data_IF_367118114844
#
_entry.id   IF_367118114844
#
_cell.length_a   1.000
_cell.length_b   1.000
_cell.length_c   1.000
_cell.angle_alpha   90.00
_cell.angle_beta   90.00
_cell.angle_gamma   90.00
#
_symmetry.space_group_name_H-M   'P 1'
#
loop_
_entity.id
_entity.type
_entity.pdbx_description
1 polymer ?
#
# COMPACT_ATOMS: atom_id res chain seq x y z
N UNK A 1 -9.77 -1.96 -30.42
CA UNK A 1 -9.58 -3.59 -29.45
C UNK A 1 -8.78 -2.76 -28.38
N UNK A 2 -10.35 -3.10 -27.38
CA UNK A 2 -9.65 -3.14 -25.90
C UNK A 2 -8.69 -3.85 -25.03
N UNK A 3 -8.16 -3.16 -24.70
CA UNK A 3 -6.68 -3.43 -23.68
C UNK A 3 -7.25 -4.88 -22.55
N UNK A 4 -6.51 -5.83 -23.05
CA UNK A 4 -6.74 -7.33 -21.87
C UNK A 4 -7.15 -6.38 -20.33
N UNK A 5 -7.96 -7.45 -20.00
CA UNK A 5 -7.67 -6.94 -18.67
C UNK A 5 -6.08 -6.91 -17.69
N UNK A 6 -5.60 -5.89 -16.85
CA UNK A 6 -4.50 -6.11 -16.43
C UNK A 6 -4.77 -6.86 -15.14
N UNK A 7 -3.36 -7.54 -14.43
CA UNK A 7 -3.51 -7.80 -13.25
C UNK A 7 -3.65 -6.57 -12.05
N UNK A 8 -3.45 -6.84 -10.77
CA UNK A 8 -3.37 -5.50 -10.36
C UNK A 8 -2.27 -6.06 -8.96
N UNK A 9 -1.49 -4.62 -8.96
CA UNK A 9 -0.76 -4.59 -7.88
C UNK A 9 -1.26 -3.40 -6.38
N UNK A 10 -1.50 -4.58 -5.89
CA UNK A 10 -1.87 -3.49 -4.28
C UNK A 10 -0.07 -3.42 -3.70
N UNK A 11 -0.16 -2.03 -3.42
CA UNK A 11 1.24 -2.12 -3.18
C UNK A 11 1.31 -0.55 -1.70
N UNK A 12 1.78 -0.52 -0.75
CA UNK A 12 2.12 0.08 0.46
C UNK A 12 3.72 0.37 0.33
N UNK A 13 4.61 1.56 1.08
CA UNK A 13 5.53 1.79 1.71
C UNK A 13 5.71 2.32 2.79
N UNK A 14 7.51 1.90 3.89
CA UNK A 14 7.52 2.34 4.50
C UNK A 14 8.39 3.06 4.95
N UNK A 15 8.64 4.51 5.30
CA UNK A 15 9.92 4.99 5.55
C UNK A 15 10.56 6.01 6.66
N UNK A 16 11.84 6.49 6.74
CA UNK A 16 12.18 6.80 7.16
C UNK A 16 12.79 8.13 7.20
N UNK A 17 13.05 9.09 7.93
CA UNK A 17 13.67 10.82 7.30
C UNK A 17 14.98 10.31 6.68
N UNK A 18 15.60 11.07 6.13
CA UNK A 18 16.61 10.69 5.06
C UNK A 18 17.52 12.22 5.90
N UNK A 19 18.09 12.15 7.32
CA UNK A 19 19.01 12.96 8.07
C UNK A 19 19.93 13.42 7.38
N UNK A 20 20.08 13.16 5.97
CA UNK A 20 21.55 13.85 5.21
C UNK A 20 20.62 14.81 3.92
N UNK A 21 19.11 14.80 3.75
CA UNK A 21 18.59 15.76 3.13
C UNK A 21 17.94 16.13 4.17
N UNK A 22 17.68 16.52 5.42
CA UNK A 22 16.64 17.09 6.35
C UNK A 22 16.90 16.80 7.80
N UNK A 23 17.07 17.64 8.04
CA UNK A 23 16.78 18.23 9.83
C UNK A 23 15.75 18.48 10.22
N UNK A 24 14.85 17.73 11.34
CA UNK A 24 14.15 18.30 11.67
C UNK A 24 14.15 19.76 12.47
N UNK A 25 13.34 20.91 12.69
CA UNK A 25 13.83 21.89 12.79
C UNK A 25 13.45 21.49 14.43
N UNK A 26 13.94 22.42 15.43
CA UNK A 26 14.21 22.00 16.73
C UNK A 26 12.94 22.48 17.25
N UNK A 27 12.02 21.62 17.52
CA UNK A 27 10.68 21.48 18.27
C UNK A 27 10.29 23.23 19.42
N UNK A 28 9.60 23.84 18.13
CA UNK A 28 8.72 24.96 18.92
C UNK A 28 7.89 23.89 19.87
N UNK A 29 8.01 24.60 21.30
CA UNK A 29 6.72 24.21 22.21
C UNK A 29 5.68 23.69 21.58
N UNK A 30 5.03 23.12 20.99
CA UNK A 30 3.57 23.18 20.30
C UNK A 30 2.87 22.83 21.68
N UNK A 31 1.57 23.50 21.54
CA UNK A 31 0.85 22.96 22.81
C UNK A 31 0.67 22.08 23.28
N UNK A 32 0.75 20.60 22.90
CA UNK A 32 0.94 19.62 23.28
C UNK A 32 2.03 18.40 23.48
N UNK A 33 3.06 19.14 22.82
CA UNK A 33 4.49 18.83 23.44
C UNK A 33 4.90 16.78 22.22
N UNK A 34 4.31 16.95 21.44
CA UNK A 34 4.22 15.50 20.44
C UNK A 34 4.58 16.18 19.15
N UNK A 35 4.73 17.23 18.36
CA UNK A 35 4.69 17.52 16.88
C UNK A 35 5.78 17.53 16.69
N UNK A 36 6.56 16.44 16.40
CA UNK A 36 7.56 16.25 15.08
C UNK A 36 6.90 16.19 14.28
N UNK A 37 8.12 17.18 13.25
CA UNK A 37 7.37 18.19 12.11
C UNK A 37 7.99 16.78 10.76
N UNK A 38 6.90 16.23 10.72
CA UNK A 38 7.05 15.68 9.28
C UNK A 38 7.74 15.47 8.46
N UNK A 39 8.69 14.86 7.91
CA UNK A 39 9.41 15.20 6.81
C UNK A 39 8.67 15.53 5.54
N UNK A 40 9.39 16.21 4.63
CA UNK A 40 8.84 16.84 3.39
C UNK A 40 9.41 15.64 2.51
N UNK A 41 8.46 15.37 1.40
CA UNK A 41 8.08 13.97 0.36
C UNK A 41 9.49 13.55 -0.09
N UNK A 42 10.44 14.63 0.01
CA UNK A 42 11.90 14.38 -0.62
C UNK A 42 12.73 13.77 0.48
N UNK A 43 12.76 14.02 2.07
CA UNK A 43 13.55 13.75 2.76
C UNK A 43 12.63 11.96 3.59
N UNK A 44 11.33 11.24 2.58
CA UNK A 44 11.36 10.26 3.18
C UNK A 44 12.28 9.39 2.14
N UNK A 45 13.14 8.28 3.06
CA UNK A 45 13.85 7.42 2.64
C UNK A 45 13.01 6.25 2.40
N UNK A 46 12.85 5.25 1.63
CA UNK A 46 11.99 4.15 1.07
C UNK A 46 13.17 3.17 1.64
N UNK A 47 12.04 2.41 3.13
CA UNK A 47 13.00 0.95 3.82
C UNK A 47 12.46 0.06 3.56
N UNK A 48 10.83 0.15 2.80
CA UNK A 48 10.11 -1.23 2.80
C UNK A 48 9.61 -0.95 1.26
N UNK A 49 8.99 -1.84 0.73
CA UNK A 49 8.00 -1.63 -0.70
C UNK A 49 7.58 -3.13 -0.39
N UNK A 50 5.88 -3.22 0.03
CA UNK A 50 5.01 -4.21 0.57
C UNK A 50 4.48 -4.24 -0.71
N UNK A 51 4.16 -5.33 -1.44
CA UNK A 51 3.25 -5.97 -2.53
C UNK A 51 2.44 -7.21 -2.48
N UNK A 52 1.26 -7.16 -2.86
CA UNK A 52 0.29 -8.11 -2.92
C UNK A 52 -0.38 -8.04 -4.32
N UNK A 53 0.31 -9.10 -5.61
CA UNK A 53 -0.40 -9.08 -7.06
C UNK A 53 -1.22 -10.00 -6.87
N UNK A 54 -2.58 -9.52 -7.45
CA UNK A 54 -3.88 -10.29 -8.18
C UNK A 54 -3.88 -10.40 -9.31
N UNK A 55 -4.14 -11.41 -9.55
CA UNK A 55 -4.53 -11.74 -11.36
C UNK A 55 -5.83 -11.00 -11.84
N UNK A 56 -5.96 -10.63 -13.11
CA UNK A 56 -7.68 -10.37 -13.23
C UNK A 56 -8.89 -11.30 -13.04
N UNK A 57 -8.99 -12.26 -12.25
CA UNK A 57 -9.74 -12.65 -11.74
C UNK A 57 -9.66 -12.60 -10.02
N UNK A 58 -8.81 -11.41 -9.72
CA UNK A 58 -8.72 -11.18 -8.28
C UNK A 58 -7.94 -12.59 -7.61
N UNK A 59 -7.32 -13.51 -7.86
CA UNK A 59 -6.40 -14.68 -7.72
C UNK A 59 -5.00 -13.97 -7.29
N UNK A 60 -4.71 -14.56 -5.63
CA UNK A 60 -3.64 -13.92 -5.40
C UNK A 60 -2.20 -15.05 -6.28
N UNK A 61 -1.35 -13.91 -6.74
CA UNK A 61 -0.19 -14.37 -7.51
C UNK A 61 1.17 -14.71 -6.09
N UNK A 62 1.03 -13.57 -5.75
CA UNK A 62 2.12 -13.49 -4.69
C UNK A 62 1.86 -12.34 -3.63
N UNK A 63 2.37 -12.86 -2.45
CA UNK A 63 2.52 -11.93 -1.23
C UNK A 63 3.99 -11.57 -1.21
N UNK A 64 4.37 -10.22 -1.11
CA UNK A 64 6.05 -10.04 -1.07
C UNK A 64 7.04 -8.85 -0.74
N UNK A 65 7.65 -8.47 -0.15
CA UNK A 65 8.77 -7.60 0.14
C UNK A 65 9.52 -7.55 -1.40
N UNK A 66 9.50 -6.46 -1.54
CA UNK A 66 10.25 -6.26 -2.69
C UNK A 66 12.23 -5.70 -2.21
N UNK A 67 12.91 -6.83 -2.85
CA UNK A 67 13.84 -6.95 -2.69
C UNK A 67 14.34 -8.08 -1.19
N UNK A 68 13.03 -8.98 -0.94
CA UNK A 68 13.47 -9.68 -0.20
C UNK A 68 14.58 -10.88 -0.58
N UNK A 69 15.33 -11.25 0.57
CA UNK A 69 16.59 -11.79 0.46
C UNK A 69 17.65 -11.16 -0.64
N UNK A 70 17.82 -9.70 -0.55
CA UNK A 70 18.75 -9.00 -1.34
C UNK A 70 20.13 -8.85 -0.11
N UNK A 71 21.09 -9.10 -1.09
CA UNK A 71 22.32 -9.07 0.11
C UNK A 71 22.29 -7.99 1.12
N UNK A 72 21.87 -6.79 0.76
CA UNK A 72 21.44 -5.50 1.38
C UNK A 72 20.16 -5.10 1.53
N UNK A 73 19.13 -5.73 2.60
CA UNK A 73 17.64 -5.39 2.76
C UNK A 73 17.67 -4.08 2.84
N UNK A 74 18.63 -2.94 3.12
CA UNK A 74 18.45 -1.81 3.10
C UNK A 74 18.95 -0.52 2.07
N UNK A 75 19.72 -1.62 0.80
CA UNK A 75 19.44 -0.56 -0.25
C UNK A 75 18.88 -0.48 -1.06
N UNK A 76 18.32 1.38 -0.75
CA UNK A 76 16.84 1.90 -1.02
C UNK A 76 17.04 2.30 -2.53
N UNK A 77 18.23 2.00 -3.54
CA UNK A 77 18.49 1.99 -5.10
C UNK A 77 17.82 1.20 -5.43
N UNK A 78 18.38 -0.27 -4.78
CA UNK A 78 17.95 -1.77 -5.41
C UNK A 78 16.78 -2.19 -5.29
N UNK A 79 15.82 -1.38 -4.32
CA UNK A 79 14.82 -1.43 -3.84
C UNK A 79 13.86 -0.58 -5.04
N UNK A 80 14.21 0.72 -5.22
CA UNK A 80 13.61 1.38 -6.32
C UNK A 80 13.34 0.94 -7.61
N UNK A 81 14.77 -0.03 -7.98
CA UNK A 81 15.23 -0.49 -8.95
C UNK A 81 14.36 -1.46 -9.57
N UNK A 82 14.33 -2.27 -8.55
CA UNK A 82 13.70 -3.95 -8.67
C UNK A 82 12.14 -3.19 -8.90
N UNK A 83 11.32 -2.61 -7.73
CA UNK A 83 10.13 -2.03 -7.93
C UNK A 83 9.78 -1.62 -9.22
N UNK A 84 10.44 -0.42 -9.79
CA UNK A 84 10.67 0.23 -11.05
C UNK A 84 10.81 -0.98 -12.34
N UNK A 85 11.41 -1.95 -12.41
CA UNK A 85 11.49 -3.13 -13.28
C UNK A 85 10.54 -4.05 -13.13
N UNK A 86 9.94 -4.41 -12.12
CA UNK A 86 8.76 -5.47 -11.81
C UNK A 86 7.70 -4.51 -12.30
N UNK A 87 7.15 -3.40 -12.12
CA UNK A 87 5.86 -2.41 -12.44
C UNK A 87 5.99 -2.62 -14.15
N UNK A 88 7.19 -1.93 -14.72
CA UNK A 88 7.64 -2.00 -16.32
C UNK A 88 7.38 -2.82 -16.70
N UNK A 89 8.19 -3.86 -16.27
CA UNK A 89 7.51 -6.05 -17.05
C UNK A 89 6.09 -5.88 -17.22
N UNK A 90 5.77 -5.89 -16.23
CA UNK A 90 3.99 -6.26 -16.02
C UNK A 90 3.28 -5.57 -16.08
N UNK A 91 3.51 -4.06 -16.15
CA UNK A 91 2.42 -3.06 -16.01
C UNK A 91 0.66 -3.51 -15.66
N UNK A 92 1.03 -3.84 -14.40
CA UNK A 92 0.04 -4.42 -13.62
C UNK A 92 -0.76 -2.64 -13.27
N UNK A 93 -2.32 -3.06 -13.03
CA UNK A 93 -2.76 -1.50 -12.24
C UNK A 93 -2.78 -1.81 -11.04
N UNK A 94 -2.01 -0.54 -10.44
CA UNK A 94 -1.85 -0.10 -9.44
C UNK A 94 -2.96 0.42 -8.37
N UNK A 95 -3.08 -0.72 -7.43
CA UNK A 95 -3.64 -0.11 -6.08
C UNK A 95 -3.34 0.72 -4.86
N UNK A 96 -3.65 1.43 -4.62
CA UNK A 96 -2.93 2.11 -3.28
C UNK A 96 -4.58 2.23 -1.87
N UNK A 97 -3.45 3.01 -0.95
CA UNK A 97 -4.37 3.74 0.06
C UNK A 97 -3.98 5.10 -0.02
N UNK A 98 -4.31 6.33 -0.25
CA UNK A 98 -4.11 8.00 -0.05
C UNK A 98 -2.28 7.40 -0.90
N UNK A 99 -1.92 6.49 -2.03
CA UNK A 99 -0.69 6.44 -2.25
C UNK A 99 -0.28 7.48 -3.53
N UNK A 100 -1.32 8.12 -3.89
CA UNK A 100 -1.11 9.35 -5.13
C UNK A 100 -0.77 10.54 -3.84
N UNK A 101 -1.44 10.56 -3.07
CA UNK A 101 -0.59 12.03 -2.00
C UNK A 101 1.01 11.33 -1.00
N UNK A 102 1.07 10.61 -0.77
CA UNK A 102 2.11 9.89 -0.23
C UNK A 102 3.02 8.84 -1.16
N UNK A 103 2.59 7.45 -1.24
CA UNK A 103 3.92 6.48 -1.87
C UNK A 103 4.16 6.93 -3.13
N UNK A 104 3.76 7.35 -4.11
CA UNK A 104 3.43 7.58 -5.65
C UNK A 104 5.26 8.76 -5.59
N UNK A 105 4.70 9.93 -4.99
CA UNK A 105 5.36 11.14 -5.03
C UNK A 105 6.52 10.66 -3.93
N UNK A 106 6.65 9.90 -3.17
CA UNK A 106 8.37 9.53 -2.67
C UNK A 106 9.06 8.80 -3.51
N UNK A 107 8.30 7.93 -3.98
CA UNK A 107 8.82 7.03 -4.56
C UNK A 107 9.39 7.57 -5.98
N UNK A 108 9.08 8.29 -6.73
CA UNK A 108 9.58 9.45 -7.69
C UNK A 108 10.43 10.28 -7.40
N UNK A 109 10.28 11.04 -6.53
CA UNK A 109 11.26 11.65 -6.00
C UNK A 109 12.33 10.83 -5.45
N UNK A 110 12.30 10.00 -4.62
CA UNK A 110 13.55 8.92 -4.22
C UNK A 110 14.21 8.19 -5.81
N UNK A 111 13.48 8.12 -6.15
CA UNK A 111 13.75 7.48 -7.60
C UNK A 111 14.69 8.50 -8.48
N UNK A 112 14.30 10.00 -8.19
CA UNK A 112 15.10 10.59 -8.95
C UNK A 112 16.62 11.23 -8.20
N UNK A 113 16.47 11.14 -6.82
CA UNK A 113 17.30 10.87 -6.30
C UNK A 113 18.34 10.44 -6.64
N UNK A 114 18.01 8.86 -6.58
CA UNK A 114 18.92 7.43 -7.28
C UNK A 114 18.81 7.53 -8.47
N UNK A 115 18.79 8.64 -9.51
CA UNK A 115 18.76 7.97 -10.96
C UNK A 115 17.76 6.85 -11.50
N UNK A 116 17.09 6.65 -10.82
CA UNK A 116 16.16 5.12 -11.20
C UNK A 116 15.03 5.59 -11.88
N UNK A 117 15.26 5.15 -13.74
CA UNK A 117 13.97 5.68 -14.42
C UNK A 117 12.60 4.73 -14.17
N UNK A 118 11.73 5.97 -14.01
CA UNK A 118 10.10 5.11 -13.58
C UNK A 118 9.46 5.96 -15.34
N UNK A 119 10.10 5.17 -16.26
CA UNK A 119 9.21 5.19 -17.85
C UNK A 119 7.87 4.60 -17.60
N UNK A 120 7.81 3.81 -16.44
CA UNK A 120 5.97 3.22 -16.05
C UNK A 120 5.06 4.41 -16.00
N UNK A 121 5.41 5.45 -14.68
CA UNK A 121 4.76 6.55 -14.38
C UNK A 121 4.87 7.54 -15.06
N UNK A 122 5.64 7.95 -15.81
CA UNK A 122 5.98 9.33 -16.58
C UNK A 122 5.13 8.93 -18.00
N UNK A 123 5.49 7.75 -18.47
CA UNK A 123 5.08 7.76 -19.92
C UNK A 123 3.62 7.01 -19.94
N UNK A 124 3.09 6.45 -19.05
CA UNK A 124 1.69 6.22 -19.23
C UNK A 124 1.14 6.82 -18.51
N UNK A 125 0.64 7.55 -19.03
CA UNK A 125 -0.71 8.87 -18.63
C UNK A 125 -1.66 8.01 -18.03
N UNK A 126 -2.34 6.78 -17.97
CA UNK A 126 -3.12 5.84 -17.46
C UNK A 126 -2.74 5.80 -16.19
N UNK A 127 -1.51 5.76 -15.45
CA UNK A 127 -1.39 5.92 -13.83
C UNK A 127 -1.19 7.15 -13.30
N UNK A 128 -0.73 8.12 -14.32
CA UNK A 128 -0.99 9.58 -13.70
C UNK A 128 -2.23 10.03 -13.27
N UNK A 129 -3.11 9.64 -14.63
CA UNK A 129 -4.59 10.10 -14.66
C UNK A 129 -5.16 9.97 -13.20
N UNK A 130 -5.63 10.95 -12.67
CA UNK A 130 -6.77 10.51 -11.28
C UNK A 130 -7.99 10.25 -11.58
N UNK A 131 -8.65 10.31 -12.25
CA UNK A 131 -9.93 10.16 -12.80
C UNK A 131 -10.12 8.95 -13.22
N UNK A 132 -9.17 7.67 -13.25
CA UNK A 132 -9.41 6.88 -14.41
C UNK A 132 -9.06 5.68 -13.28
N UNK A 133 -9.81 4.18 -13.67
CA UNK A 133 -9.04 3.48 -12.70
C UNK A 133 -8.25 2.04 -13.60
N UNK A 134 -7.55 2.74 -14.86
CA UNK A 134 -6.86 1.82 -15.84
C UNK A 134 -5.59 1.35 -15.60
N UNK A 135 -5.19 2.56 -14.51
CA UNK A 135 -3.54 2.59 -14.34
C UNK A 135 -3.33 2.37 -13.08
N UNK A 136 -3.96 3.40 -12.23
CA UNK A 136 -3.93 3.52 -10.59
C UNK A 136 -4.91 3.72 -10.13
N UNK A 137 -5.40 3.17 -9.23
CA UNK A 137 -6.33 3.10 -8.00
C UNK A 137 -6.26 3.42 -6.70
N UNK A 138 -6.12 4.47 -6.67
CA UNK A 138 -6.16 5.28 -5.12
C UNK A 138 -7.67 5.27 -4.14
N UNK A 139 -7.64 4.27 -3.74
CA UNK A 139 -9.03 4.03 -2.82
C UNK A 139 -8.63 5.18 -2.38
N UNK A 140 -8.55 5.58 -1.16
CA UNK A 140 -8.87 7.06 -0.46
C UNK A 140 -9.24 8.17 -1.68
N UNK A 141 -8.57 8.05 -2.61
CA UNK A 141 -9.29 9.50 -3.52
C UNK A 141 -10.96 8.88 -3.95
N UNK A 142 -10.97 7.22 -4.45
CA UNK A 142 -12.11 7.25 -4.83
C UNK A 142 -13.15 7.60 -4.02
N UNK A 143 -12.75 6.78 -2.83
CA UNK A 143 -14.17 6.95 -1.42
C UNK A 143 -14.28 8.29 -0.85
N UNK A 144 -13.29 9.13 -1.61
CA UNK A 144 -13.62 10.49 -1.08
C UNK A 144 -13.99 11.43 -2.41
N UNK A 145 -14.22 11.06 -3.61
CA UNK A 145 -15.04 11.64 -4.47
C UNK A 145 -13.81 12.69 -4.98
N UNK A 146 -12.53 12.13 -4.87
CA UNK A 146 -11.40 12.85 -5.39
C UNK A 146 -11.40 13.83 -4.55
N UNK A 147 -10.87 14.01 -3.30
CA UNK A 147 -11.23 15.38 -2.22
C UNK A 147 -12.82 15.60 -1.72
N UNK A 148 -13.50 15.56 -2.61
CA UNK A 148 -14.69 16.20 -2.20
C UNK A 148 -15.22 15.71 -0.83
N UNK A 149 -14.81 14.82 -0.46
CA UNK A 149 -15.16 14.53 0.81
C UNK A 149 -14.03 14.66 2.22
N UNK A 150 -14.02 14.29 3.15
CA UNK A 150 -13.52 14.22 3.97
C UNK A 150 -12.59 12.97 4.29
N UNK A 151 -10.94 13.02 3.98
CA UNK A 151 -10.18 11.22 3.63
C UNK A 151 -10.21 11.18 5.34
N UNK A 152 -10.45 9.77 5.37
CA UNK A 152 -10.34 8.83 6.29
C UNK A 152 -8.66 7.70 6.76
N UNK A 153 -8.13 7.58 7.02
CA UNK A 153 -7.36 6.77 7.53
C UNK A 153 -7.76 5.26 6.88
N UNK A 154 -6.58 4.40 6.64
CA UNK A 154 -6.85 3.02 5.90
C UNK A 154 -7.07 2.00 7.37
N UNK A 155 -6.80 2.71 8.10
CA UNK A 155 -7.62 1.34 9.61
C UNK A 155 -9.23 1.85 10.09
N UNK A 156 -9.86 3.25 9.73
CA UNK A 156 -11.00 3.55 9.60
C UNK A 156 -11.68 2.58 8.74
N UNK A 157 -11.16 2.66 7.55
CA UNK A 157 -12.10 2.10 6.14
C UNK A 157 -12.10 0.07 6.54
N UNK A 158 -10.67 -0.24 7.27
CA UNK A 158 -10.07 -1.31 7.21
C UNK A 158 -11.44 -1.74 8.42
N UNK A 159 -11.71 -1.17 9.20
CA UNK A 159 -12.79 -1.16 10.49
C UNK A 159 -14.14 -1.50 10.07
N UNK A 160 -14.13 -0.36 8.94
CA UNK A 160 -15.52 0.01 8.73
C UNK A 160 -15.89 -1.64 8.06
N UNK A 161 -15.36 -1.99 6.89
CA UNK A 161 -15.70 -3.39 6.39
C UNK A 161 -15.42 -4.77 7.45
N UNK A 162 -15.05 -5.16 8.84
CA UNK A 162 -15.20 -5.99 9.14
C UNK A 162 -13.49 -6.22 9.36
N UNK A 163 -12.53 -5.63 9.06
CA UNK A 163 -10.95 -5.76 9.20
C UNK A 163 -10.49 -5.61 10.65
N UNK A 164 -9.14 -5.87 11.17
CA UNK A 164 -9.28 -5.20 12.23
C UNK A 164 -8.49 -3.96 12.40
N UNK A 165 -7.61 -3.54 11.18
CA UNK A 165 -7.57 -2.43 11.18
C UNK A 165 -6.04 -2.10 11.74
N UNK A 166 -5.03 -1.14 12.59
CA UNK A 166 -4.44 -1.21 13.04
C UNK A 166 -3.99 -2.32 13.91
N UNK A 167 -2.96 -3.18 13.37
CA UNK A 167 -2.44 -4.02 14.82
C UNK A 167 -1.07 -3.91 15.13
N UNK A 168 -1.12 -3.90 16.41
CA UNK A 168 0.21 -3.81 17.07
C UNK A 168 1.33 -2.35 16.86
N UNK A 169 1.24 -1.92 16.01
CA UNK A 169 2.22 -0.93 14.99
C UNK A 169 1.71 0.17 14.67
N UNK A 170 2.38 1.24 15.41
CA UNK A 170 1.71 2.72 14.30
C UNK A 170 2.41 3.40 13.78
N UNK A 171 2.13 3.86 12.58
CA UNK A 171 3.08 4.21 11.70
C UNK A 171 4.70 5.14 11.75
N UNK A 172 3.91 6.23 12.90
CA UNK A 172 4.69 6.82 13.90
C UNK A 172 5.83 6.39 14.49
N UNK A 173 5.77 5.33 14.33
CA UNK A 173 6.71 4.17 15.54
C UNK A 173 7.85 3.76 14.53
N UNK A 174 7.72 3.70 13.14
CA UNK A 174 8.53 3.05 12.21
C UNK A 174 10.09 3.65 12.72
N UNK A 175 10.52 4.80 12.34
CA UNK A 175 11.76 5.45 12.42
C UNK A 175 12.44 5.25 14.09
N UNK A 176 11.65 4.46 15.08
CA UNK A 176 12.13 4.32 15.89
C UNK A 176 12.36 2.40 16.11
N UNK A 177 11.48 1.50 15.38
CA UNK A 177 11.47 0.64 15.38
C UNK A 177 12.78 0.38 14.06
N UNK A 178 12.85 0.81 13.29
CA UNK A 178 14.30 1.00 12.03
C UNK A 178 15.74 1.08 12.68
N UNK A 179 15.84 2.22 13.64
CA UNK A 179 16.70 2.65 14.33
C UNK A 179 17.46 1.44 15.78
N UNK A 180 16.06 0.84 15.59
CA UNK A 180 16.46 -0.44 16.68
C UNK A 180 16.66 -2.15 16.35
N UNK A 181 16.65 -2.02 14.59
CA UNK A 181 16.99 -3.02 13.41
C UNK A 181 15.62 -4.13 13.70
N UNK A 182 14.62 -3.45 13.83
CA UNK A 182 13.28 -4.21 13.66
C UNK A 182 13.09 -4.29 12.24
N UNK A 183 13.77 -4.39 11.20
CA UNK A 183 13.43 -4.55 9.45
C UNK A 183 12.17 -5.31 9.56
N UNK A 184 12.50 -6.92 9.65
CA UNK A 184 11.18 -7.49 9.87
C UNK A 184 9.72 -7.24 9.97
N UNK A 185 9.95 -6.88 11.31
CA UNK A 185 8.56 -6.17 11.79
C UNK A 185 7.92 -5.15 11.39
N UNK A 186 8.60 -4.10 10.21
CA UNK A 186 8.38 -3.41 9.31
C UNK A 186 7.68 -3.52 8.45
N UNK A 187 8.46 -4.48 7.97
CA UNK A 187 7.99 -5.69 7.13
C UNK A 187 6.83 -6.09 6.98
N UNK A 188 6.76 -7.61 8.14
CA UNK A 188 5.22 -7.52 8.29
C UNK A 188 4.02 -6.67 8.28
N UNK A 189 4.28 -5.20 9.44
CA UNK A 189 3.21 -4.21 9.03
C UNK A 189 3.26 -3.73 7.76
N UNK A 190 4.16 -3.60 6.86
CA UNK A 190 3.69 -3.18 5.74
C UNK A 190 2.93 -4.54 4.96
N UNK A 191 3.34 -5.72 5.21
CA UNK A 191 2.24 -6.36 4.12
C UNK A 191 0.90 -6.55 5.06
N UNK A 192 0.84 -6.64 6.09
CA UNK A 192 -0.71 -6.37 6.95
C UNK A 192 -1.10 -4.99 6.40
N UNK A 193 -0.49 -4.00 6.15
CA UNK A 193 -1.55 -2.81 5.23
C UNK A 193 -2.37 -3.34 4.17
N UNK A 194 -0.89 -3.55 3.51
CA UNK A 194 -1.12 -4.59 1.81
C UNK A 194 -2.39 -5.56 2.03
N UNK A 195 -2.62 -6.20 2.93
CA UNK A 195 -3.41 -7.21 2.41
C UNK A 195 -4.55 -6.73 3.33
N UNK A 196 -4.88 -5.90 4.05
CA UNK A 196 -6.19 -5.13 4.30
C UNK A 196 -6.43 -4.17 2.90
N UNK A 197 -5.54 -3.38 2.14
CA UNK A 197 -6.00 -2.57 1.74
C UNK A 197 -6.23 -3.58 -0.10
N UNK A 198 -6.01 -4.82 0.24
CA UNK A 198 -6.37 -5.95 -1.35
C UNK A 198 -7.67 -5.99 -0.58
N UNK A 199 -7.98 -6.52 0.66
CA UNK A 199 -9.56 -6.90 0.77
C UNK A 199 -10.49 -5.45 1.00
N UNK A 200 -10.23 -4.43 0.92
CA UNK A 200 -10.93 -3.26 0.77
C UNK A 200 -11.08 -3.02 -0.82
N UNK A 201 -9.87 -3.25 -1.31
CA UNK A 201 -10.26 -2.63 -2.98
C UNK A 201 -11.02 -4.03 -3.74
N UNK A 202 -11.20 -5.41 -2.80
CA UNK A 202 -12.25 -6.19 -2.99
C UNK A 202 -13.65 -6.07 -3.54
N UNK A 203 -14.29 -5.10 -1.75
CA UNK A 203 -14.74 -4.52 -1.54
C UNK A 203 -15.98 -3.60 -2.35
N UNK A 204 -14.65 -2.48 -2.68
CA UNK A 204 -14.54 -1.22 -3.91
C UNK A 204 -14.98 -1.75 -5.01
N UNK A 205 -14.50 -2.85 -5.47
CA UNK A 205 -15.19 -3.33 -6.35
C UNK A 205 -16.94 -3.65 -6.78
N UNK A 206 -17.12 -4.40 -5.35
CA UNK A 206 -18.37 -5.00 -5.82
C UNK A 206 -18.90 -3.37 -5.22
N UNK A 207 -18.62 -2.01 -4.42
CA UNK A 207 -19.04 -1.31 -4.51
C UNK A 207 -19.67 -0.25 -5.75
N UNK A 208 -18.59 -0.72 -6.86
CA UNK A 208 -18.30 0.06 -8.10
C UNK A 208 -19.06 -0.81 -9.06
N UNK A 209 -20.18 -2.30 -8.59
CA UNK A 209 -20.88 -3.30 -9.54
C UNK A 209 -19.72 -4.21 -10.63
N UNK A 210 -18.50 -3.65 -10.64
CA UNK A 210 -17.65 -4.64 -11.26
C UNK A 210 -17.60 -5.96 -10.82
N UNK A 211 -17.78 -6.56 -9.44
CA UNK A 211 -17.95 -7.45 -9.02
C UNK A 211 -19.55 -7.45 -8.45
N UNK A 212 -20.01 -8.76 -8.63
CA UNK A 212 -21.54 -9.06 -8.31
C UNK A 212 -21.22 -9.83 -6.75
N UNK A 213 -22.35 -9.98 -6.01
CA UNK A 213 -22.20 -10.37 -4.94
C UNK A 213 -21.24 -11.57 -4.36
N UNK A 214 -21.92 -12.56 -5.63
CA UNK A 214 -21.16 -13.53 -5.61
C UNK A 214 -19.56 -13.82 -5.78
N UNK A 215 -19.52 -13.04 -7.14
CA UNK A 215 -17.99 -13.34 -7.70
C UNK A 215 -16.77 -12.00 -6.27
N UNK A 216 -17.45 -11.12 -5.80
CA UNK A 216 -16.89 -10.96 -4.46
C UNK A 216 -16.73 -11.70 -3.37
N UNK A 217 -17.66 -12.60 -2.94
CA UNK A 217 -17.54 -13.14 -1.65
C UNK A 217 -16.62 -14.58 -1.79
N UNK A 218 -16.46 -15.06 -3.30
CA UNK A 218 -15.59 -16.09 -4.00
C UNK A 218 -14.15 -15.10 -3.58
N UNK A 219 -14.01 -13.75 -4.14
CA UNK A 219 -12.71 -13.58 -4.56
C UNK A 219 -12.34 -12.91 -3.24
N UNK A 220 -12.76 -12.93 -2.31
CA UNK A 220 -13.03 -12.33 -0.68
C UNK A 220 -12.07 -14.25 -0.15
N UNK A 221 -12.91 -14.83 -0.26
CA UNK A 221 -12.61 -16.04 0.41
C UNK A 221 -11.54 -17.26 0.08
N UNK A 222 -11.53 -17.11 -1.27
CA UNK A 222 -10.15 -17.44 -2.53
C UNK A 222 -9.17 -16.34 -1.65
N UNK A 223 -8.63 -14.98 -1.52
CA UNK A 223 -8.04 -14.54 -1.13
C UNK A 223 -7.63 -14.45 0.23
N UNK A 224 -8.12 -14.45 1.32
CA UNK A 224 -8.33 -15.23 3.22
C UNK A 224 -7.54 -16.40 2.52
N UNK A 225 -8.16 -17.66 1.88
CA UNK A 225 -7.54 -19.04 1.99
C UNK A 225 -5.85 -19.24 1.69
N UNK A 226 -6.12 -18.34 0.88
CA UNK A 226 -4.29 -17.89 0.18
C UNK A 226 -3.38 -17.41 1.24
N UNK A 227 -3.94 -16.69 1.37
CA UNK A 227 -3.26 -15.72 3.28
C UNK A 227 -2.61 -16.76 4.49
N UNK A 228 -3.77 -17.54 4.51
CA UNK A 228 -4.10 -17.85 5.55
C UNK A 228 -2.40 -18.94 6.14
N UNK A 229 -1.98 -18.99 4.90
CA UNK A 229 -0.50 -19.90 4.89
C UNK A 229 1.01 -18.97 5.82
N UNK A 230 0.38 -17.90 5.22
CA UNK A 230 1.48 -16.99 5.73
C UNK A 230 1.41 -16.11 7.34
N UNK A 231 2.55 -17.15 7.70
CA UNK A 231 2.53 -16.37 9.75
C UNK A 231 2.43 -15.00 10.28
N UNK A 232 3.47 -14.27 8.54
CA UNK A 232 3.12 -12.56 9.05
C UNK A 232 2.01 -11.94 8.88
N UNK A 233 0.78 -12.52 8.45
CA UNK A 233 -0.23 -11.88 8.56
C UNK A 233 -1.27 -12.61 9.51
N UNK A 234 -0.95 -13.53 10.72
CA UNK A 234 -1.79 -14.56 11.82
C UNK A 234 -2.68 -13.61 11.96
N UNK A 235 -1.97 -12.19 12.73
CA UNK A 235 -2.72 -11.37 13.82
C UNK A 235 -3.94 -10.66 12.93
N UNK A 236 -3.38 -10.50 11.54
CA UNK A 236 -4.40 -9.95 10.82
C UNK A 236 -5.88 -10.65 10.39
N UNK A 237 -5.57 -12.06 9.88
CA UNK A 237 -6.77 -13.01 9.53
C UNK A 237 -7.56 -13.30 10.81
N UNK A 238 -6.68 -13.49 12.15
CA UNK A 238 -7.38 -13.94 13.03
C UNK A 238 -8.83 -13.19 13.35
N UNK A 239 -8.70 -11.59 13.52
CA UNK A 239 -9.27 -11.04 14.02
C UNK A 239 -10.28 -10.25 13.13
N UNK A 240 -10.53 -10.70 11.81
CA UNK A 240 -11.39 -10.40 10.83
C UNK A 240 -12.76 -10.84 11.59
N UNK A 241 -13.88 -9.63 11.49
CA UNK A 241 -15.50 -9.95 11.77
C UNK A 241 -15.96 -10.59 10.44
N UNK A 242 -15.98 -11.57 10.18
CA UNK A 242 -16.20 -12.47 9.26
C UNK A 242 -17.72 -12.15 8.35
N UNK A 243 -19.11 -12.40 9.31
CA UNK A 243 -20.10 -11.59 9.31
C UNK A 243 -20.34 -10.11 8.61
N UNK A 244 -19.04 -9.16 8.72
CA UNK A 244 -19.08 -8.08 8.40
C UNK A 244 -18.55 -7.94 6.79
N UNK A 245 -17.15 -8.28 6.90
CA UNK A 245 -16.42 -8.69 5.65
C UNK A 245 -17.19 -9.83 4.44
N UNK A 246 -18.10 -10.32 4.89
CA UNK A 246 -18.81 -11.30 3.95
C UNK A 246 -20.21 -11.81 4.63
N UNK A 247 -20.70 -10.42 4.23
CA UNK A 247 -21.94 -10.11 4.84
C UNK A 247 -22.94 -11.39 3.90
N UNK A 248 -23.86 -12.11 5.00
CA UNK A 248 -25.26 -12.96 4.45
C UNK A 248 -26.15 -12.19 3.59
N UNK A 249 -26.91 -13.21 1.91
CA UNK A 249 -27.85 -12.29 1.61
C UNK A 249 -28.47 -12.13 2.36
N UNK A 250 -29.42 -10.50 2.07
CA UNK A 250 -30.83 -10.19 2.83
C UNK A 250 -31.77 -11.47 1.60
#
# INVERSE_FOLDING_TARGET
MARPPKSYLILDIETVPDTRLWTAPDATPGRDGTDRPFPPTYAHRVIVIGCLWLDRAYRLKRLAIIGEGAADPQDERALLEDFSAFVGRHRPRLVTYNGRTFDMPVLALRSLHWAVPMRWYYRDPAVRHRYTDEGHIDLCDWLTDHGAARSSSLDAMARLIGLPGKVGVDGSQIEGMFRAGLLGRIQDYCLSDVAQTALLFLRFRLLQGVLDRAGYLDAVGALIAALEGDARLADVLRDIDGDRLMPAAC
#
